data_IF_624578049625
#
_entry.id   IF_624578049625
#
_cell.length_a   1.000
_cell.length_b   1.000
_cell.length_c   1.000
_cell.angle_alpha   90.00
_cell.angle_beta   90.00
_cell.angle_gamma   90.00
#
_symmetry.space_group_name_H-M   'P 1'
#
loop_
_entity.id
_entity.type
_entity.pdbx_description
1 polymer ?
#
# COMPACT_ATOMS: atom_id res chain seq x y z
N UNK A 1 -5.09 -21.80 -11.66
CA UNK A 1 -5.67 -21.72 -11.00
C UNK A 1 -5.36 -20.11 -11.21
N UNK A 2 -5.44 -19.96 -11.51
CA UNK A 2 -5.52 -18.65 -11.14
C UNK A 2 -5.73 -18.37 -10.46
N UNK A 3 -5.56 -17.87 -10.17
CA UNK A 3 -5.87 -17.70 -9.32
C UNK A 3 -4.51 -17.01 -8.70
N UNK A 4 -3.96 -17.01 -9.26
CA UNK A 4 -2.42 -16.59 -9.13
C UNK A 4 -2.34 -14.94 -9.02
N UNK A 5 -3.35 -14.30 -9.31
CA UNK A 5 -3.46 -12.65 -9.26
C UNK A 5 -4.25 -12.59 -8.32
N UNK A 6 -4.99 -13.18 -7.68
CA UNK A 6 -6.17 -13.22 -6.81
C UNK A 6 -5.76 -13.33 -5.22
N UNK A 7 -5.30 -12.21 -5.36
CA UNK A 7 -4.88 -11.70 -3.76
C UNK A 7 -6.07 -12.24 -2.67
N UNK A 8 -5.34 -12.73 -1.33
CA UNK A 8 -6.58 -13.47 -0.89
C UNK A 8 -6.31 -13.18 0.64
N UNK A 9 -6.95 -12.35 1.15
CA UNK A 9 -7.38 -11.72 2.85
C UNK A 9 -6.95 -12.27 3.42
N UNK A 10 -6.86 -14.17 3.33
CA UNK A 10 -6.34 -14.86 4.08
C UNK A 10 -5.15 -14.58 4.70
N UNK A 11 -4.34 -14.06 3.65
CA UNK A 11 -2.70 -14.06 3.86
C UNK A 11 -2.09 -12.53 4.09
N UNK A 12 -3.53 -11.71 4.83
CA UNK A 12 -2.65 -10.35 5.05
C UNK A 12 -1.96 -10.73 6.01
N UNK A 13 -1.46 -9.23 7.17
CA UNK A 13 -0.66 -8.86 7.90
C UNK A 13 -0.43 -7.68 7.85
N UNK A 14 -0.24 -7.26 9.24
CA UNK A 14 -0.35 -5.81 9.43
C UNK A 14 1.11 -5.49 9.90
N UNK A 15 1.04 -4.02 9.22
CA UNK A 15 2.42 -3.80 9.47
C UNK A 15 2.36 -2.31 9.02
N UNK A 16 3.08 -1.85 10.46
CA UNK A 16 3.41 0.21 10.27
C UNK A 16 3.76 0.83 9.11
N UNK A 17 3.30 1.76 8.87
CA UNK A 17 3.49 2.22 7.52
C UNK A 17 4.77 2.86 7.50
N UNK A 18 4.87 3.28 8.13
CA UNK A 18 7.12 3.47 7.62
C UNK A 18 7.79 1.76 7.32
N UNK A 19 7.13 1.05 7.57
CA UNK A 19 7.58 -0.29 7.79
C UNK A 19 7.48 -0.75 5.83
N UNK A 20 6.43 -0.07 5.53
CA UNK A 20 6.07 -0.37 3.84
C UNK A 20 7.66 -0.25 2.99
N UNK A 21 7.72 -0.99 2.20
CA UNK A 21 8.91 -0.86 0.99
C UNK A 21 7.78 -1.31 -0.59
N UNK A 22 9.09 -0.58 -1.18
CA UNK A 22 8.57 -0.83 -3.07
C UNK A 22 8.06 -1.71 -3.05
N UNK A 23 7.00 -2.50 -3.38
CA UNK A 23 6.56 -3.62 -4.14
C UNK A 23 5.41 -4.22 -2.63
N UNK A 24 5.60 -4.06 -1.74
CA UNK A 24 4.20 -4.25 -0.94
C UNK A 24 3.31 -3.85 -1.96
N UNK A 25 2.25 -4.64 -1.22
CA UNK A 25 1.26 -4.15 -1.56
C UNK A 25 -0.52 -4.65 -0.49
N UNK A 26 -0.95 -3.08 -0.76
CA UNK A 26 -1.85 -2.90 0.84
C UNK A 26 -3.07 -2.83 0.37
N UNK A 27 -4.24 -3.08 1.35
CA UNK A 27 -5.09 -2.31 1.01
C UNK A 27 -5.48 -0.89 1.60
N UNK A 28 -6.18 0.20 0.43
CA UNK A 28 -6.27 1.29 0.98
C UNK A 28 -7.56 1.85 -0.15
N UNK A 29 -8.11 2.92 0.34
CA UNK A 29 -9.09 2.94 -0.16
C UNK A 29 -10.23 2.05 -1.16
N UNK A 30 -10.11 0.69 -0.61
CA UNK A 30 -11.17 -0.28 -0.75
C UNK A 30 -11.02 -0.44 -2.03
N UNK A 31 -9.40 -0.86 -2.53
CA UNK A 31 -8.59 -1.25 -3.18
C UNK A 31 -7.33 -2.04 -2.69
N UNK A 32 -6.62 -3.19 -3.48
CA UNK A 32 -5.40 -3.23 -3.33
C UNK A 32 -4.39 -2.24 -4.07
N UNK A 33 -3.24 -1.65 -3.97
CA UNK A 33 -2.11 -0.94 -4.51
C UNK A 33 -0.93 -1.55 -3.82
N UNK A 34 -0.39 -1.18 -4.90
CA UNK A 34 1.13 -1.84 -4.76
C UNK A 34 2.07 -0.35 -4.13
N UNK A 35 2.67 -0.48 -3.56
CA UNK A 35 3.45 0.42 -2.84
C UNK A 35 4.63 1.32 -3.66
N UNK A 36 4.62 1.90 -4.19
CA UNK A 36 5.90 3.00 -4.92
C UNK A 36 6.75 3.13 -4.05
N UNK A 37 6.89 3.48 -3.19
CA UNK A 37 7.64 4.10 -2.25
C UNK A 37 7.12 4.49 -0.62
N UNK A 38 7.80 4.52 0.44
CA UNK A 38 7.00 5.24 1.56
C UNK A 38 8.15 5.67 2.27
N UNK A 39 8.10 6.75 3.07
CA UNK A 39 9.31 7.20 3.88
C UNK A 39 8.31 8.08 4.93
N UNK A 40 9.03 7.71 6.24
CA UNK A 40 8.39 9.06 7.26
C UNK A 40 8.52 10.49 6.67
N UNK A 41 7.50 11.23 7.06
CA UNK A 41 7.34 12.92 6.28
C UNK A 41 7.42 13.78 7.80
N UNK A 42 6.65 14.81 8.15
CA UNK A 42 6.25 15.15 9.08
C UNK A 42 6.01 14.19 10.36
N UNK A 43 6.07 15.31 11.63
CA UNK A 43 6.03 14.09 12.71
C UNK A 43 5.30 13.08 12.59
N UNK A 44 4.16 12.85 13.16
CA UNK A 44 3.69 11.22 13.09
C UNK A 44 2.90 11.11 11.64
N UNK A 45 3.41 11.49 10.34
CA UNK A 45 2.88 11.16 9.34
C UNK A 45 4.14 10.38 8.78
N UNK A 46 3.70 9.89 7.58
CA UNK A 46 4.19 8.57 6.72
C UNK A 46 3.82 9.24 5.21
N UNK A 47 4.63 9.71 4.23
CA UNK A 47 3.98 9.96 2.82
C UNK A 47 4.15 8.39 2.44
N UNK A 48 3.03 7.83 1.85
CA UNK A 48 3.20 6.71 0.79
C UNK A 48 2.44 6.71 -0.61
N UNK A 49 3.41 6.40 -1.75
CA UNK A 49 3.56 6.95 -2.83
C UNK A 49 2.71 5.31 -3.56
N UNK A 50 1.62 5.16 -3.82
CA UNK A 50 1.08 3.83 -3.92
C UNK A 50 0.73 4.20 -6.21
N UNK A 51 0.99 3.07 -6.48
CA UNK A 51 1.27 2.98 -7.91
C UNK A 51 -0.68 2.94 -8.57
N UNK A 52 -1.44 3.75 -9.07
CA UNK A 52 -2.45 3.41 -9.47
C UNK A 52 -2.63 3.47 -11.04
N UNK A 53 -2.58 2.05 -11.51
CA UNK A 53 -2.69 1.65 -12.93
C UNK A 53 -3.96 0.72 -13.48
N UNK A 54 -4.29 1.42 -14.47
CA UNK A 54 -6.27 1.50 -15.05
C UNK A 54 -5.32 1.34 -16.32
N UNK A 55 -6.65 1.17 -17.19
CA UNK A 55 -6.87 0.72 -18.64
C UNK A 55 -6.32 2.22 -19.16
N UNK A 56 -6.44 3.28 -18.76
CA UNK A 56 -6.15 4.12 -19.19
C UNK A 56 -4.55 5.30 -18.61
N UNK A 57 -4.33 4.80 -17.86
CA UNK A 57 -3.30 5.81 -17.01
C UNK A 57 -2.48 4.89 -16.01
N UNK A 58 -1.12 4.94 -15.86
CA UNK A 58 -0.71 4.49 -14.89
C UNK A 58 0.01 5.61 -14.15
N UNK A 59 -0.02 6.25 -12.83
CA UNK A 59 0.32 7.15 -12.07
C UNK A 59 1.01 6.83 -10.78
N UNK A 60 1.12 7.89 -9.96
CA UNK A 60 2.22 7.59 -8.75
C UNK A 60 0.73 8.45 -8.10
N UNK A 61 0.28 7.90 -7.33
CA UNK A 61 -0.71 8.72 -6.04
C UNK A 61 0.21 9.24 -4.68
N UNK A 62 0.12 10.11 -4.05
CA UNK A 62 0.81 10.30 -2.99
C UNK A 62 -0.45 10.57 -1.93
N UNK A 63 -0.17 9.95 -0.54
CA UNK A 63 -1.52 10.26 0.26
C UNK A 63 0.25 10.35 1.55
N UNK A 64 -0.63 11.03 2.63
CA UNK A 64 -0.22 10.78 4.03
C UNK A 64 -0.86 10.47 5.13
N UNK A 65 -0.43 9.35 5.77
CA UNK A 65 -1.03 8.42 7.05
C UNK A 65 -0.28 8.98 8.15
N UNK A 66 -1.22 8.60 9.03
CA UNK A 66 -0.92 8.90 10.39
C UNK A 66 0.31 7.61 11.07
N UNK A 67 1.39 7.89 11.40
CA UNK A 67 2.71 6.91 11.70
C UNK A 67 2.01 5.54 12.90
N UNK A 68 1.01 5.95 13.78
CA UNK A 68 0.25 5.43 14.43
C UNK A 68 -0.62 4.33 13.87
N UNK A 69 -1.20 4.56 12.72
CA UNK A 69 -1.61 3.01 12.20
C UNK A 69 -1.21 2.10 11.65
N UNK A 70 -1.72 1.01 11.24
CA UNK A 70 -0.85 -0.02 11.04
C UNK A 70 -1.92 -0.07 9.36
N UNK A 71 -1.27 -0.50 8.46
CA UNK A 71 -1.35 -0.86 7.04
C UNK A 71 -1.88 -2.53 6.70
N UNK A 72 -2.71 -2.74 5.91
CA UNK A 72 -2.95 -4.03 6.20
C UNK A 72 -2.47 -4.22 4.39
N UNK A 73 -1.59 -5.63 4.41
CA UNK A 73 -0.76 -5.83 3.48
C UNK A 73 -0.72 -7.02 2.98
N UNK A 74 -0.44 -7.47 2.03
CA UNK A 74 -0.24 -9.04 1.51
C UNK A 74 0.72 -9.48 1.86
N UNK A 75 0.61 -10.87 2.65
CA UNK A 75 1.32 -11.44 3.28
C UNK A 75 2.64 -11.88 2.36
#
# INVERSE_FOLDING_TARGET
>A
MTKATKRSEKNTTQRDWHDLKPGDVIWFATGWFEVFDAYPSDYDTVTVKLIVDNAYTCHIETYQVRTHDKATCQA
#
